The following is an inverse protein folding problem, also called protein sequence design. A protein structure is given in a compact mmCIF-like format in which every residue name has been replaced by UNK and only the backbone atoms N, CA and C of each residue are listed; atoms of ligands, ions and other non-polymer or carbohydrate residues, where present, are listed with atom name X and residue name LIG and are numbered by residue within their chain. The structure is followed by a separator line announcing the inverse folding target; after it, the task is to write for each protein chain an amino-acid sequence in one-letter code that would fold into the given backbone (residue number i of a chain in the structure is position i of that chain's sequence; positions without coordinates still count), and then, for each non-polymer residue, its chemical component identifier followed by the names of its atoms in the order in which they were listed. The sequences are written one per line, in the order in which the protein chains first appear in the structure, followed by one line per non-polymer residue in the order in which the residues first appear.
data_IF_972864798884
#
_entry.id   IF_972864798884
#
_cell.length_a   1.000
_cell.length_b   1.000
_cell.length_c   1.000
_cell.angle_alpha   90.00
_cell.angle_beta   90.00
_cell.angle_gamma   90.00
#
_symmetry.space_group_name_H-M   'P 1'
#
loop_
_entity.id
_entity.type
_entity.pdbx_description
1 polymer ?
#
# COMPACT_ATOMS: atom_id res chain seq x y z
N UNK A 1 -4.05 11.72 17.44
CA UNK A 1 -4.94 11.41 16.31
C UNK A 1 -5.95 12.43 16.46
N UNK A 2 -6.72 13.57 15.40
CA UNK A 2 -7.81 13.57 15.59
C UNK A 2 -8.82 12.80 14.95
N UNK A 3 -10.03 12.22 15.65
CA UNK A 3 -10.69 10.94 15.09
C UNK A 3 -11.35 11.41 14.05
N UNK A 4 -11.53 12.45 13.26
CA UNK A 4 -12.24 13.52 12.23
C UNK A 4 -11.53 13.26 11.66
N UNK A 5 -9.92 13.12 11.53
CA UNK A 5 -9.05 13.68 10.27
C UNK A 5 -8.44 12.54 9.45
N UNK A 6 -8.79 12.22 8.41
CA UNK A 6 -8.37 11.00 7.40
C UNK A 6 -7.00 11.36 6.82
N UNK A 7 -5.94 10.96 6.68
CA UNK A 7 -4.99 11.30 5.67
C UNK A 7 -5.35 10.79 4.12
N UNK A 8 -5.31 11.56 3.15
CA UNK A 8 -5.31 10.95 1.80
C UNK A 8 -4.09 11.03 1.17
N UNK A 9 -4.17 9.54 0.47
CA UNK A 9 -2.81 9.39 -0.64
C UNK A 9 -2.76 8.94 -2.05
N UNK A 10 -2.51 9.34 -2.68
CA UNK A 10 -2.80 9.19 -4.22
C UNK A 10 -1.97 8.30 -4.30
N UNK A 11 -2.14 6.95 -5.06
CA UNK A 11 -0.92 6.14 -5.79
C UNK A 11 -1.23 6.31 -7.04
N UNK A 12 -0.09 6.21 -7.81
CA UNK A 12 0.58 6.18 -9.07
C UNK A 12 1.73 4.95 -9.61
N UNK A 13 1.03 3.89 -10.20
CA UNK A 13 2.10 3.12 -11.11
C UNK A 13 2.88 3.71 -11.84
N UNK A 14 4.03 3.56 -11.51
CA UNK A 14 5.45 4.51 -12.35
C UNK A 14 5.79 3.48 -13.42
N UNK A 15 6.03 2.18 -12.83
CA UNK A 15 6.18 0.76 -13.83
C UNK A 15 5.24 -0.40 -13.39
N UNK A 16 4.06 -0.35 -14.42
CA UNK A 16 3.21 -1.81 -14.42
C UNK A 16 3.60 -2.94 -15.46
N UNK A 17 3.47 -3.84 -14.51
CA UNK A 17 3.53 -5.22 -15.07
C UNK A 17 4.93 -5.86 -15.03
N UNK A 18 4.89 -7.41 -15.39
CA UNK A 18 6.28 -7.65 -15.57
C UNK A 18 7.36 -8.45 -14.08
N UNK A 19 6.52 -8.13 -13.20
CA UNK A 19 7.25 -8.42 -12.29
C UNK A 19 7.50 -10.24 -11.87
N UNK A 20 8.98 -10.63 -11.64
CA UNK A 20 9.34 -11.95 -11.95
C UNK A 20 8.93 -12.94 -10.32
N UNK A 21 8.03 -12.22 -9.59
CA UNK A 21 7.79 -12.89 -8.26
C UNK A 21 5.73 -13.61 -8.62
N UNK A 22 5.71 -14.33 -7.21
CA UNK A 22 4.40 -14.82 -8.07
C UNK A 22 3.38 -14.61 -6.99
N UNK A 23 3.52 -13.88 -6.16
CA UNK A 23 2.66 -13.49 -5.28
C UNK A 23 1.00 -13.90 -5.84
N UNK A 24 0.39 -14.51 -5.47
CA UNK A 24 -0.84 -15.26 -5.79
C UNK A 24 -1.77 -14.59 -6.18
N UNK A 25 -2.05 -13.14 -5.56
CA UNK A 25 -2.89 -11.95 -6.30
C UNK A 25 -2.90 -11.03 -6.61
N UNK A 26 -1.40 -11.22 -6.96
CA UNK A 26 -0.76 -10.49 -7.87
C UNK A 26 -0.74 -9.57 -9.65
N UNK A 27 -1.71 -9.32 -10.26
CA UNK A 27 -1.65 -8.69 -11.77
C UNK A 27 -0.62 -8.63 -12.40
N UNK A 28 0.23 -8.29 -11.35
CA UNK A 28 1.20 -7.61 -12.05
C UNK A 28 2.94 -8.21 -12.31
N UNK A 29 2.31 -9.69 -11.58
CA UNK A 29 3.71 -10.90 -11.80
C UNK A 29 3.22 -11.52 -13.60
N UNK A 30 4.98 -11.54 -13.76
CA UNK A 30 5.06 -12.25 -14.96
C UNK A 30 4.71 -13.76 -15.20
N UNK A 31 4.57 -14.56 -14.02
CA UNK A 31 3.88 -15.78 -13.96
C UNK A 31 2.24 -16.04 -13.84
N UNK A 32 1.55 -14.99 -14.41
CA UNK A 32 0.25 -15.03 -14.92
C UNK A 32 -0.14 -14.50 -15.48
N UNK A 33 -1.15 -14.87 -16.69
CA UNK A 33 -2.00 -14.53 -17.57
C UNK A 33 -3.50 -13.34 -17.46
N UNK A 34 -2.97 -12.21 -16.82
CA UNK A 34 -4.11 -11.56 -16.24
C UNK A 34 -4.52 -10.09 -17.51
N UNK A 35 -3.72 -10.63 -18.59
CA UNK A 35 -4.36 -9.32 -20.09
C UNK A 35 -3.30 -7.98 -19.35
N UNK A 36 -2.59 -7.66 -18.31
CA UNK A 36 -1.67 -6.47 -18.31
C UNK A 36 -0.78 -6.37 -19.08
N UNK A 37 -0.64 -5.34 -19.76
CA UNK A 37 0.61 -5.17 -20.31
C UNK A 37 1.77 -4.61 -19.72
N UNK A 38 2.80 -4.84 -19.90
CA UNK A 38 4.11 -4.64 -19.21
C UNK A 38 4.52 -3.21 -20.25
N UNK A 39 4.74 -2.32 -18.77
CA UNK A 39 4.63 -0.63 -18.83
C UNK A 39 6.35 -0.48 -19.14
N UNK A 40 7.43 0.66 -19.31
CA UNK A 40 8.42 1.07 -18.82
C UNK A 40 7.81 1.92 -17.71
N UNK A 41 9.63 2.12 -17.15
CA UNK A 41 9.33 3.35 -16.15
C UNK A 41 8.86 4.38 -16.76
N UNK A 42 7.60 5.51 -15.89
CA UNK A 42 7.64 6.85 -16.47
C UNK A 42 8.07 7.63 -17.04
N UNK A 43 8.01 8.62 -17.58
CA UNK A 43 9.15 9.41 -17.74
C UNK A 43 9.02 10.64 -16.35
N UNK A 44 10.11 10.94 -15.98
CA UNK A 44 9.56 12.33 -14.81
C UNK A 44 8.68 13.19 -14.95
N UNK A 45 8.64 13.80 -15.94
CA UNK A 45 7.12 15.02 -16.31
C UNK A 45 6.34 14.37 -16.41
N UNK A 46 5.58 13.04 -16.34
CA UNK A 46 4.38 12.60 -16.13
C UNK A 46 4.05 12.32 -14.72
N UNK A 47 5.07 11.78 -14.19
CA UNK A 47 5.04 11.70 -12.92
C UNK A 47 5.17 13.13 -12.12
N UNK A 48 5.14 14.20 -12.46
CA UNK A 48 4.81 15.56 -11.87
C UNK A 48 3.68 15.93 -12.10
N UNK A 49 2.90 15.86 -13.53
CA UNK A 49 1.62 15.70 -14.23
C UNK A 49 1.02 15.36 -12.61
N UNK A 50 1.21 13.99 -12.96
CA UNK A 50 0.12 13.39 -11.89
C UNK A 50 0.36 13.58 -10.09
N UNK A 51 1.64 13.81 -9.87
CA UNK A 51 1.76 14.38 -8.53
C UNK A 51 1.15 15.98 -8.42
N UNK A 52 1.12 16.89 -9.08
CA UNK A 52 0.31 17.91 -8.99
C UNK A 52 -1.39 18.03 -9.37
N UNK A 53 -1.50 16.95 -10.00
CA UNK A 53 -3.15 16.57 -9.83
C UNK A 53 -3.88 16.08 -8.57
N UNK A 54 -2.73 15.35 -7.96
CA UNK A 54 -3.28 14.50 -6.51
C UNK A 54 -2.97 15.55 -5.51
N UNK A 55 -2.07 16.51 -6.06
CA UNK A 55 -2.31 17.36 -5.00
C UNK A 55 -2.97 18.64 -5.16
N UNK A 56 -4.00 19.19 -5.93
CA UNK A 56 -4.71 19.99 -6.25
C UNK A 56 -6.40 19.35 -6.01
N UNK A 57 -6.30 18.10 -5.79
CA UNK A 57 -7.49 17.11 -5.29
C UNK A 57 -7.12 17.14 -3.92
N UNK A 58 -6.41 17.45 -2.88
CA UNK A 58 -6.18 17.42 -1.55
C UNK A 58 -5.33 16.44 -0.89
N UNK A 59 -4.75 15.69 -2.23
CA UNK A 59 -3.65 14.96 -1.58
C UNK A 59 -2.64 15.51 -0.73
N UNK A 60 -2.26 14.70 0.44
CA UNK A 60 -0.89 14.87 1.44
C UNK A 60 -0.18 14.19 0.76
N UNK A 61 0.14 12.84 1.04
CA UNK A 61 0.77 11.95 0.55
C UNK A 61 1.18 11.62 -1.21
N UNK A 62 2.05 11.66 -1.59
CA UNK A 62 2.01 10.59 -3.12
C UNK A 62 2.96 8.98 -3.46
N UNK A 63 2.16 8.17 -3.29
CA UNK A 63 2.84 7.27 -3.59
C UNK A 63 2.78 6.69 -4.78
N UNK A 64 4.38 6.12 -5.27
CA UNK A 64 4.61 5.67 -6.56
C UNK A 64 5.37 4.30 -6.62
N UNK A 65 4.61 3.21 -7.18
CA UNK A 65 4.56 2.13 -7.25
C UNK A 65 5.72 1.42 -8.55
N UNK A 66 6.66 0.37 -8.40
CA UNK A 66 6.89 0.25 -9.42
C UNK A 66 6.98 -1.45 -9.12
N UNK A 67 6.37 -2.52 -10.47
CA UNK A 67 6.09 -3.59 -10.79
C UNK A 67 7.19 -4.54 -10.30
N UNK A 68 8.28 -4.34 -9.42
CA UNK A 68 9.97 -5.04 -9.45
C UNK A 68 9.89 -6.09 -8.47
N UNK A 69 10.68 -7.01 -8.50
CA UNK A 69 11.13 -7.84 -7.44
C UNK A 69 12.29 -6.88 -6.51
N UNK A 70 12.81 -5.70 -7.28
CA UNK A 70 13.60 -5.16 -6.64
C UNK A 70 14.26 -3.95 -7.55
N UNK A 71 14.95 -3.05 -7.52
CA UNK A 71 15.57 -1.89 -8.38
C UNK A 71 17.12 -2.39 -8.45
N UNK A 72 17.17 -2.32 -9.56
CA UNK A 72 18.36 -2.56 -10.22
C UNK A 72 19.21 -0.81 -9.51
N UNK A 73 20.16 -0.67 -9.80
CA UNK A 73 20.69 0.52 -9.40
C UNK A 73 20.77 1.48 -11.00
N UNK A 74 20.59 1.04 -12.17
CA UNK A 74 20.34 1.84 -13.72
C UNK A 74 18.66 2.10 -13.05
N UNK A 75 18.01 1.30 -12.58
CA UNK A 75 16.50 1.63 -12.68
C UNK A 75 16.28 2.41 -11.29
N UNK A 76 16.79 2.63 -10.38
CA UNK A 76 16.40 3.78 -8.87
C UNK A 76 17.11 4.72 -9.10
N UNK A 77 17.97 5.31 -9.91
CA UNK A 77 18.35 6.81 -10.55
C UNK A 77 17.46 8.07 -10.65
N UNK A 78 16.41 6.89 -11.96
CA UNK A 78 15.34 8.20 -12.43
C UNK A 78 14.48 8.25 -11.09
N UNK A 79 13.83 7.10 -10.44
CA UNK A 79 12.84 6.97 -8.73
C UNK A 79 13.50 8.12 -8.03
N UNK A 80 15.09 8.59 -7.67
CA UNK A 80 15.73 9.33 -6.57
C UNK A 80 15.23 10.54 -7.52
N UNK A 81 15.40 10.95 -8.82
CA UNK A 81 14.87 11.99 -9.27
C UNK A 81 13.22 12.44 -9.39
N UNK A 82 12.75 11.45 -9.05
CA UNK A 82 11.34 11.52 -9.41
C UNK A 82 10.91 11.86 -7.62
N UNK A 83 11.55 10.86 -6.56
CA UNK A 83 11.09 11.37 -5.34
C UNK A 83 11.24 12.76 -4.98
N UNK A 84 12.86 13.21 -5.68
CA UNK A 84 13.10 14.71 -5.39
C UNK A 84 12.50 15.54 -6.08
N UNK A 85 12.16 15.72 -6.81
CA UNK A 85 11.02 16.68 -7.47
C UNK A 85 9.49 16.24 -7.01
N UNK A 86 8.82 15.27 -6.35
CA UNK A 86 7.57 15.40 -5.55
C UNK A 86 7.68 16.09 -4.38
N UNK A 87 8.37 15.97 -3.91
CA UNK A 87 9.15 16.45 -2.39
C UNK A 87 9.15 18.06 -2.67
N UNK A 88 9.88 18.41 -3.46
CA UNK A 88 9.51 20.18 -4.14
C UNK A 88 7.76 20.77 -4.06
N UNK A 89 7.29 19.26 -4.17
CA UNK A 89 5.58 19.81 -4.57
C UNK A 89 5.07 20.26 -3.00
N UNK A 90 5.61 19.78 -2.02
CA UNK A 90 5.45 20.00 -0.58
C UNK A 90 4.49 18.86 -0.28
N UNK A 91 4.48 17.66 -1.33
CA UNK A 91 3.85 16.61 -0.81
C UNK A 91 4.73 15.53 0.12
N UNK A 92 4.20 14.51 0.92
CA UNK A 92 5.15 13.32 1.49
C UNK A 92 4.98 12.70 0.42
N UNK A 93 6.43 12.09 0.43
CA UNK A 93 6.95 11.18 -0.70
C UNK A 93 6.71 9.94 -0.19
N UNK A 94 6.07 8.69 -0.70
CA UNK A 94 6.25 7.38 -0.64
C UNK A 94 6.52 6.12 -2.01
N UNK A 95 7.72 5.08 -1.50
CA UNK A 95 7.71 4.20 -2.81
C UNK A 95 7.38 2.87 -2.37
N UNK A 96 6.92 2.27 -3.64
CA UNK A 96 6.78 0.58 -3.33
C UNK A 96 7.77 0.18 -4.68
N UNK A 97 9.18 -0.79 -4.43
CA UNK A 97 9.86 -0.33 -5.24
C UNK A 97 10.69 -2.28 -5.41
N UNK A 98 9.77 -3.20 -4.10
CA UNK A 98 9.84 -4.56 -3.75
C UNK A 98 11.41 -4.30 -3.13
N UNK A 99 11.88 -5.37 -3.01
CA UNK A 99 13.13 -5.36 -1.66
C UNK A 99 14.19 -5.09 -2.23
N UNK A 100 15.11 -4.14 -1.53
CA UNK A 100 16.07 -3.11 -1.40
C UNK A 100 17.16 -4.00 -1.11
N UNK A 101 18.48 -3.63 -1.89
CA UNK A 101 19.68 -4.23 -1.40
C UNK A 101 20.51 -2.95 -0.61
N UNK A 102 21.58 -3.30 -0.42
CA UNK A 102 22.61 -2.44 0.74
C UNK A 102 22.85 -1.04 0.16
N UNK A 103 22.50 -0.25 0.67
CA UNK A 103 23.01 1.61 0.14
C UNK A 103 21.67 2.05 -0.81
N UNK A 104 20.85 1.21 -0.98
CA UNK A 104 19.84 1.61 -1.46
C UNK A 104 18.53 2.51 -0.56
N UNK A 105 18.22 2.10 0.29
CA UNK A 105 17.28 2.57 0.94
C UNK A 105 18.31 4.39 1.56
N UNK A 106 19.42 3.87 1.67
CA UNK A 106 20.17 5.62 2.17
C UNK A 106 20.15 6.71 1.12
N UNK A 107 20.43 6.01 -0.29
CA UNK A 107 20.00 7.01 -1.44
C UNK A 107 18.73 7.07 -1.93
N UNK A 108 17.83 6.71 -1.01
CA UNK A 108 16.26 7.22 -0.88
C UNK A 108 16.19 8.37 -0.33
N UNK A 109 16.79 8.04 0.87
CA UNK A 109 16.53 8.72 1.97
C UNK A 109 17.58 10.05 1.46
N UNK A 110 18.29 10.40 0.73
CA UNK A 110 19.40 11.51 0.46
C UNK A 110 18.50 12.36 -0.37
N UNK A 111 17.57 11.58 -1.14
CA UNK A 111 16.76 11.90 -2.13
C UNK A 111 15.38 12.56 -1.38
N UNK A 112 15.22 12.22 -0.10
CA UNK A 112 14.41 12.80 0.76
C UNK A 112 12.86 12.76 0.69
N UNK A 113 12.78 10.80 0.65
CA UNK A 113 11.88 9.77 1.03
C UNK A 113 11.50 9.76 2.10
N UNK A 114 9.89 9.84 2.06
CA UNK A 114 9.33 10.05 3.40
C UNK A 114 8.61 8.60 3.87
N UNK A 115 8.31 7.86 3.37
CA UNK A 115 7.93 6.30 3.41
C UNK A 115 8.68 5.21 2.43
N UNK A 116 8.57 4.41 2.69
CA UNK A 116 8.76 3.17 2.53
C UNK A 116 7.53 1.70 2.64
N UNK A 117 6.72 1.71 1.58
CA UNK A 117 5.95 0.64 1.65
C UNK A 117 6.44 -0.89 1.30
N UNK A 118 6.25 -1.57 1.96
CA UNK A 118 6.84 -2.96 1.70
C UNK A 118 6.28 -4.18 2.95
N UNK A 119 4.66 -4.50 1.93
CA UNK A 119 4.06 -5.19 2.82
C UNK A 119 4.38 -6.36 3.25
N UNK A 120 4.19 -6.73 4.36
CA UNK A 120 4.36 -8.30 4.62
C UNK A 120 3.11 -9.36 4.05
N UNK A 121 2.25 -8.87 3.58
CA UNK A 121 0.90 -9.17 3.13
C UNK A 121 0.43 -10.47 3.72
N UNK A 122 0.83 -11.45 4.71
CA UNK A 122 0.04 -12.26 5.69
C UNK A 122 0.76 -12.68 6.38
N UNK A 123 0.21 -13.31 7.28
CA UNK A 123 0.65 -14.04 8.65
C UNK A 123 2.00 -14.91 8.05
N UNK A 124 3.05 -15.32 9.25
CA UNK A 124 4.21 -16.21 8.95
C UNK A 124 3.75 -17.50 8.30
N UNK A 125 3.16 -18.15 8.91
CA UNK A 125 2.15 -19.42 8.68
C UNK A 125 1.85 -19.46 7.37
N UNK A 126 1.25 -18.65 7.06
CA UNK A 126 0.20 -18.86 5.99
C UNK A 126 1.21 -18.16 4.47
N UNK A 127 2.33 -17.42 4.92
CA UNK A 127 3.27 -16.69 3.37
C UNK A 127 3.51 -17.34 2.73
N UNK A 128 4.08 -18.94 2.79
CA UNK A 128 4.12 -20.04 1.45
C UNK A 128 3.42 -20.15 1.12
N UNK A 129 1.63 -20.29 1.57
CA UNK A 129 0.62 -20.64 0.50
C UNK A 129 0.45 -19.69 -0.46
N UNK A 130 0.95 -18.41 -0.72
CA UNK A 130 0.97 -17.45 -1.68
C UNK A 130 1.93 -16.69 -2.03
N UNK A 131 3.26 -16.53 -1.69
CA UNK A 131 4.24 -16.60 -2.05
C UNK A 131 5.22 -17.11 -2.13
N UNK A 132 6.26 -17.90 -2.88
CA UNK A 132 7.26 -18.93 -2.89
C UNK A 132 8.27 -18.25 -3.47
N UNK A 133 8.71 -17.26 -4.43
CA UNK A 133 9.86 -16.71 -4.62
C UNK A 133 10.85 -16.04 -3.89
N UNK A 134 9.83 -15.62 -3.11
CA UNK A 134 10.86 -14.93 -1.98
C UNK A 134 9.94 -15.12 -0.31
N UNK A 135 10.73 -15.24 0.79
CA UNK A 135 10.62 -15.50 1.95
C UNK A 135 9.90 -14.09 2.85
N UNK A 136 9.00 -14.17 3.82
CA UNK A 136 8.65 -13.34 4.43
C UNK A 136 10.07 -12.58 5.17
N UNK A 137 11.04 -13.36 5.81
CA UNK A 137 12.55 -12.86 5.90
C UNK A 137 12.90 -12.00 4.96
N UNK A 138 12.98 -12.16 3.77
CA UNK A 138 13.57 -11.10 2.74
C UNK A 138 13.04 -9.80 2.59
N UNK A 139 11.51 -10.29 3.05
CA UNK A 139 10.73 -8.52 3.30
C UNK A 139 11.13 -7.88 4.39
N UNK A 140 11.04 -8.65 5.76
CA UNK A 140 11.74 -7.97 7.38
C UNK A 140 13.28 -7.05 7.06
N UNK A 141 13.86 -8.34 6.34
CA UNK A 141 14.99 -7.24 6.12
C UNK A 141 15.02 -6.33 5.16
N UNK A 142 14.28 -6.00 4.08
CA UNK A 142 14.05 -4.84 3.38
C UNK A 142 13.49 -4.28 4.22
N UNK A 143 12.40 -4.11 5.32
CA UNK A 143 12.01 -2.97 6.49
C UNK A 143 12.90 -2.72 7.22
N UNK A 144 14.05 -3.43 8.07
CA UNK A 144 15.08 -2.87 8.40
C UNK A 144 16.53 -1.95 7.86
N UNK A 145 16.67 -2.45 6.72
CA UNK A 145 17.19 -1.48 5.95
C UNK A 145 16.68 0.02 5.63
N UNK A 146 15.20 -0.35 5.61
CA UNK A 146 14.04 1.27 5.44
C UNK A 146 14.49 1.93 6.61
N UNK A 147 14.70 1.44 7.93
CA UNK A 147 14.68 1.70 9.25
C UNK A 147 15.90 2.22 9.46
N UNK A 148 17.27 1.58 9.48
CA UNK A 148 18.19 1.76 9.52
C UNK A 148 18.80 3.54 8.71
N UNK A 149 18.37 3.45 7.67
CA UNK A 149 18.07 5.11 6.81
C UNK A 149 17.11 5.66 7.40
N UNK A 150 16.11 5.21 8.00
CA UNK A 150 16.01 6.86 8.79
C UNK A 150 14.35 6.93 7.92
N UNK A 151 14.35 6.24 7.14
CA UNK A 151 12.81 6.16 6.49
C UNK A 151 11.53 5.83 7.10
N UNK A 152 10.28 6.36 6.85
CA UNK A 152 9.20 5.65 7.81
C UNK A 152 8.61 4.63 6.92
N UNK A 153 8.26 3.48 8.18
CA UNK A 153 7.68 2.71 7.31
C UNK A 153 6.38 2.23 6.77
N UNK A 154 6.01 2.07 6.04
CA UNK A 154 4.69 1.91 5.65
C UNK A 154 4.03 -0.03 4.99
N UNK A 155 3.71 -0.53 6.23
CA UNK A 155 3.89 -1.93 6.27
C UNK A 155 2.30 -2.53 6.55
N UNK A 156 1.58 -3.47 6.01
CA UNK A 156 0.25 -3.81 6.32
C UNK A 156 0.52 -5.43 6.16
N UNK A 157 -1.01 -5.23 5.34
CA UNK A 157 -0.96 -6.92 4.64
C UNK A 157 -2.85 -6.75 3.69
N UNK A 158 -3.12 -8.55 3.30
CA UNK A 158 -4.15 -8.05 2.45
C UNK A 158 -5.07 -9.10 2.91
N UNK A 159 -6.39 -9.22 3.53
CA UNK A 159 -7.56 -9.86 3.87
C UNK A 159 -8.16 -10.49 2.85
N UNK A 160 -8.63 -11.72 3.40
CA UNK A 160 -9.53 -12.57 2.37
C UNK A 160 -8.70 -13.33 0.75
N UNK A 161 -7.58 -14.00 1.18
CA UNK A 161 -6.53 -14.46 0.50
C UNK A 161 -6.63 -15.98 0.86
N UNK A 162 -7.97 -16.40 1.10
CA UNK A 162 -8.33 -18.18 2.53
C UNK A 162 -7.59 -18.15 3.16
N UNK A 163 -7.00 -17.46 4.36
CA UNK A 163 -6.60 -17.14 5.73
C UNK A 163 -7.43 -17.46 6.96
N UNK A 164 -7.13 -18.03 7.44
CA UNK A 164 -8.02 -17.89 8.84
C UNK A 164 -8.01 -16.71 9.77
N UNK A 165 -9.07 -17.01 10.70
CA UNK A 165 -8.89 -16.00 12.06
C UNK A 165 -7.61 -15.61 12.53
N UNK A 166 -7.10 -16.99 12.99
CA UNK A 166 -5.75 -17.11 13.36
C UNK A 166 -4.64 -16.83 12.66
N UNK A 167 -4.54 -16.57 11.56
CA UNK A 167 -4.04 -16.14 10.53
C UNK A 167 -4.11 -14.40 10.61
N UNK A 168 -5.07 -14.14 10.58
CA UNK A 168 -5.50 -12.32 10.68
C UNK A 168 -5.01 -12.22 11.80
N UNK A 169 -5.24 -12.76 13.17
CA UNK A 169 -4.76 -12.15 14.57
C UNK A 169 -2.86 -11.97 13.86
N UNK A 170 -2.18 -13.87 13.31
CA UNK A 170 -1.16 -13.62 13.67
C UNK A 170 -0.43 -12.52 12.70
N UNK A 171 -1.33 -12.02 11.65
CA UNK A 171 -0.83 -10.82 10.51
C UNK A 171 -0.49 -9.26 11.50
N UNK A 172 -1.68 -9.64 12.28
CA UNK A 172 -1.51 -8.30 13.12
C UNK A 172 -0.38 -7.95 14.67
N UNK A 173 -0.53 -9.30 15.14
CA UNK A 173 0.51 -9.36 16.01
C UNK A 173 2.26 -9.15 15.18
N UNK A 174 2.27 -9.93 14.63
CA UNK A 174 3.88 -9.55 13.50
C UNK A 174 3.88 -8.19 13.19
N UNK A 175 2.94 -7.27 12.98
CA UNK A 175 3.40 -6.09 12.58
C UNK A 175 3.48 -5.22 14.27
N UNK A 176 2.42 -5.38 14.94
CA UNK A 176 2.35 -4.73 15.67
C UNK A 176 3.71 -4.90 17.10
N UNK A 177 4.56 -6.09 16.96
CA UNK A 177 5.53 -6.57 17.73
C UNK A 177 6.93 -6.10 16.89
N UNK A 178 6.66 -5.76 15.47
CA UNK A 178 8.06 -4.81 15.10
C UNK A 178 8.41 -3.48 15.83
N UNK A 179 9.54 -3.57 15.93
CA UNK A 179 10.58 -2.14 17.15
C UNK A 179 10.84 -1.23 16.10
N UNK A 180 10.03 0.03 16.04
CA UNK A 180 8.89 0.38 16.17
C UNK A 180 7.83 -0.07 15.49
N UNK A 181 6.60 -0.39 15.74
CA UNK A 181 5.72 -1.03 14.58
C UNK A 181 5.78 0.42 13.75
N UNK A 182 4.93 -0.47 12.33
CA UNK A 182 5.19 0.86 11.23
C UNK A 182 4.57 1.68 10.91
N UNK A 183 4.88 2.88 10.84
CA UNK A 183 4.46 4.59 10.83
C UNK A 183 2.87 4.58 10.07
N UNK A 184 2.83 3.35 9.11
CA UNK A 184 1.65 3.42 7.96
C UNK A 184 1.48 2.13 7.93
N UNK A 185 -0.23 1.28 8.79
CA UNK A 185 -0.30 0.05 8.33
C UNK A 185 -1.66 -0.69 7.10
N UNK A 186 -1.56 -0.30 6.03
CA UNK A 186 -2.32 -0.25 5.18
C UNK A 186 -2.74 -1.81 5.47
N UNK A 187 -4.67 -1.52 5.25
CA UNK A 187 -4.93 -2.76 5.50
C UNK A 187 -5.67 -3.08 3.71
N UNK A 188 -5.68 -4.08 3.64
CA UNK A 188 -6.18 -4.44 2.27
C UNK A 188 -7.51 -5.29 2.04
N UNK A 189 -8.62 -5.51 1.32
CA UNK A 189 -9.07 -6.34 0.97
C UNK A 189 -8.43 -6.90 -0.25
N UNK A 190 -8.54 -8.47 0.06
CA UNK A 190 -8.42 -8.62 -1.93
C UNK A 190 -9.62 -8.28 -2.97
N UNK A 191 -8.53 -7.75 -3.88
CA UNK A 191 -9.13 -7.47 -5.06
C UNK A 191 -8.46 -8.67 -6.42
N UNK A 192 -9.72 -9.02 -6.40
CA UNK A 192 -9.71 -10.82 -7.56
C UNK A 192 -9.25 -10.09 -8.49
N UNK A 193 -8.49 -10.73 -9.41
CA UNK A 193 -8.09 -10.27 -10.54
C UNK A 193 -7.85 -11.64 -11.27
N UNK A 194 -9.16 -11.99 -12.82
CA UNK A 194 -8.83 -13.13 -13.68
C UNK A 194 -7.34 -13.20 -14.21
N UNK A 195 -6.90 -14.41 -13.88
CA UNK A 195 -5.71 -15.31 -14.20
C UNK A 195 -4.70 -15.20 -13.16
N UNK A 196 -5.18 -14.61 -12.08
CA UNK A 196 -4.42 -15.14 -10.87
C UNK A 196 -4.84 -16.15 -10.20
N UNK A 197 -3.74 -16.71 -9.30
CA UNK A 197 -4.28 -18.00 -8.78
C UNK A 197 -5.45 -17.77 -7.41
N UNK A 198 -5.36 -16.65 -7.00
CA UNK A 198 -6.61 -16.72 -6.14
C UNK A 198 -7.90 -15.46 -6.76
N UNK A 199 -7.92 -15.92 -8.13
CA UNK A 199 -9.50 -15.65 -8.86
C UNK A 199 -10.44 -16.39 -8.63
N UNK A 200 -11.55 -15.56 -7.95
CA UNK A 200 -12.61 -16.96 -7.11
C UNK A 200 -12.25 -17.25 -5.85
N UNK A 201 -11.44 -16.20 -5.42
CA UNK A 201 -11.58 -16.73 -3.63
C UNK A 201 -12.83 -16.29 -3.28
N UNK A 202 -13.27 -17.28 -1.52
CA UNK A 202 -14.15 -16.27 -1.17
C UNK A 202 -13.80 -14.91 -0.33
N UNK A 203 -15.12 -14.10 -0.74
CA UNK A 203 -15.01 -13.16 -0.36
C UNK A 203 -14.75 -12.64 0.99
N UNK A 204 -13.87 -12.26 2.16
CA UNK A 204 -13.96 -12.04 3.35
C UNK A 204 -15.26 -11.57 3.90
N UNK A 205 -15.95 -12.51 5.00
CA UNK A 205 -17.17 -11.10 5.94
C UNK A 205 -16.61 -9.67 6.15
N UNK A 206 -17.42 -9.05 5.61
CA UNK A 206 -17.62 -7.37 6.32
C UNK A 206 -16.84 -7.17 7.77
N UNK A 207 -17.46 -7.72 8.31
CA UNK A 207 -17.43 -7.46 9.93
C UNK A 207 -16.06 -7.79 10.53
N UNK A 208 -15.31 -9.08 10.02
CA UNK A 208 -14.31 -9.74 9.97
C UNK A 208 -13.32 -9.01 9.20
N UNK A 209 -13.17 -8.06 8.08
CA UNK A 209 -12.70 -6.87 7.82
C UNK A 209 -12.55 -5.55 8.63
N UNK A 210 -13.69 -5.51 9.45
CA UNK A 210 -13.32 -3.80 10.43
C UNK A 210 -13.03 -4.04 11.37
N UNK A 211 -13.02 -5.60 12.24
CA UNK A 211 -12.55 -6.28 13.17
C UNK A 211 -10.53 -6.34 12.64
N UNK A 212 -10.09 -6.34 11.69
CA UNK A 212 -8.71 -6.07 11.36
C UNK A 212 -8.22 -4.64 11.21
N UNK A 213 -9.02 -3.67 11.19
CA UNK A 213 -8.97 -2.52 11.61
C UNK A 213 -9.36 -2.18 12.78
N UNK A 214 -10.69 -2.60 13.53
CA UNK A 214 -10.07 -2.08 15.00
C UNK A 214 -9.04 -2.87 15.87
N UNK A 215 -8.84 -3.83 15.48
CA UNK A 215 -7.07 -4.77 15.92
C UNK A 215 -5.84 -3.68 15.53
N UNK A 216 -6.02 -3.38 14.63
CA UNK A 216 -4.69 -3.04 13.89
C UNK A 216 -4.55 -0.95 14.65
N UNK A 217 -5.70 -0.47 14.83
CA UNK A 217 -5.94 0.62 15.83
C UNK A 217 -5.87 0.29 17.50
N UNK A 218 -5.67 -0.38 18.06
CA UNK A 218 -5.84 -1.12 19.34
C UNK A 218 -4.52 -1.36 19.43
N UNK A 219 -3.81 -1.98 18.13
CA UNK A 219 -2.45 -2.89 18.60
C UNK A 219 -1.28 -2.03 18.45
N UNK A 220 -1.66 -1.05 17.15
CA UNK A 220 -0.62 0.09 17.34
C UNK A 220 -1.63 1.35 16.89
N UNK A 221 -1.39 1.88 18.31
CA UNK A 221 -2.29 3.70 18.15
C UNK A 221 -1.78 4.90 17.93
N UNK A 222 -0.12 4.56 17.69
CA UNK A 222 0.43 5.66 16.84
C UNK A 222 0.21 5.84 15.23
N UNK A 223 0.35 4.57 14.54
CA UNK A 223 0.09 4.44 13.38
C UNK A 223 -0.64 4.58 12.54
N UNK A 224 -0.61 5.30 11.08
CA UNK A 224 -1.68 5.29 10.14
C UNK A 224 -2.19 4.28 9.98
N UNK A 225 -3.57 4.00 10.51
CA UNK A 225 -4.29 3.13 9.95
C UNK A 225 -4.92 2.68 8.32
N UNK A 226 -3.97 2.28 7.71
CA UNK A 226 -5.13 2.84 6.09
C UNK A 226 -6.01 2.35 5.76
N UNK A 227 -7.20 2.37 5.03
CA UNK A 227 -8.31 1.75 4.43
C UNK A 227 -7.55 1.82 2.92
N UNK A 228 -6.97 0.64 2.64
CA UNK A 228 -6.67 0.36 1.33
C UNK A 228 -6.82 -0.14 0.02
N UNK A 229 -6.37 -1.46 -0.72
CA UNK A 229 -7.37 -1.41 -1.64
C UNK A 229 -8.55 -2.29 -1.13
N UNK A 230 -9.41 -2.70 -2.68
CA UNK A 230 -11.05 -3.47 -2.25
C UNK A 230 -12.22 -1.99 -1.94
N UNK A 231 -11.90 -0.90 -1.99
CA UNK A 231 -12.87 0.06 -1.16
C UNK A 231 -14.22 0.33 -2.03
N UNK A 232 -13.77 0.06 -3.43
CA UNK A 232 -14.66 -0.16 -4.62
C UNK A 232 -15.56 -0.91 -4.44
N UNK A 233 -15.55 -1.92 -3.88
CA UNK A 233 -16.54 -3.07 -3.23
C UNK A 233 -17.30 -3.19 -2.15
N UNK A 234 -16.78 -1.98 -1.31
CA UNK A 234 -17.55 -1.69 -0.05
C UNK A 234 -18.43 -0.76 -0.14
N UNK A 235 -19.25 -0.72 0.21
CA UNK A 235 -20.86 0.32 0.57
C UNK A 235 -20.61 1.10 1.43
N UNK A 236 -20.74 2.55 1.53
CA UNK A 236 -20.69 3.81 2.09
C UNK A 236 -20.84 3.54 3.75
N UNK A 237 -21.63 2.36 4.20
CA UNK A 237 -21.94 1.63 5.63
C UNK A 237 -20.52 1.14 6.30
N UNK A 238 -20.31 0.13 5.50
CA UNK A 238 -18.98 -0.32 5.46
C UNK A 238 -17.75 0.25 5.85
N UNK A 239 -17.61 1.19 4.75
CA UNK A 239 -16.37 2.14 4.73
C UNK A 239 -16.73 3.09 6.36
N UNK A 240 -18.12 3.66 6.66
CA UNK A 240 -18.17 4.25 7.50
C UNK A 240 -17.86 3.47 9.24
N UNK A 241 -18.49 2.16 8.82
CA UNK A 241 -17.90 1.49 10.06
C UNK A 241 -15.85 1.23 10.18
N UNK A 242 -15.80 1.12 9.07
CA UNK A 242 -14.04 1.02 8.92
C UNK A 242 -13.07 2.72 9.98
N UNK A 243 -13.80 3.90 9.30
CA UNK A 243 -13.44 4.74 9.76
C UNK A 243 -13.59 4.47 11.30
N UNK A 244 -15.01 4.48 11.91
CA UNK A 244 -15.63 4.48 13.35
C UNK A 244 -14.17 3.33 13.70
N UNK A 245 -14.30 2.19 13.28
CA UNK A 245 -12.95 1.24 13.51
C UNK A 245 -11.94 2.01 14.13
N UNK A 246 -10.97 2.83 13.15
CA UNK A 246 -9.96 3.71 13.73
C UNK A 246 -9.13 3.76 12.21
N UNK A 247 -9.99 3.26 11.16
CA UNK A 247 -9.24 3.96 10.01
C UNK A 247 -9.11 5.12 9.89
N UNK A 248 -7.81 5.97 9.55
CA UNK A 248 -7.83 7.59 9.63
C UNK A 248 -6.69 7.78 8.34
N UNK A 249 -6.31 6.90 7.63
CA UNK A 249 -5.77 7.32 6.15
C UNK A 249 -6.33 6.53 4.82
N UNK A 250 -6.20 6.58 3.86
CA UNK A 250 -7.23 5.84 3.06
C UNK A 250 -6.14 6.25 1.81
N UNK A 251 -6.16 5.55 0.49
CA UNK A 251 -6.18 6.15 -0.78
C UNK A 251 -7.32 6.84 -1.61
N UNK A 252 -6.89 7.81 -1.83
CA UNK A 252 -8.20 8.58 -2.65
C UNK A 252 -7.69 9.14 -4.03
N UNK A 253 -8.65 8.83 -5.45
CA UNK A 253 -8.35 8.29 -6.67
C UNK A 253 -9.39 7.38 -7.02
N UNK A 254 -9.20 7.54 -8.51
CA UNK A 254 -10.38 6.79 -9.13
C UNK A 254 -9.42 5.17 -9.55
N UNK A 255 -7.88 5.08 -9.21
CA UNK A 255 -6.90 4.31 -9.69
C UNK A 255 -5.96 3.58 -8.28
N UNK A 256 -5.65 2.35 -8.10
CA UNK A 256 -4.44 2.04 -7.29
C UNK A 256 -3.51 1.75 -8.59
N UNK A 257 -2.85 1.16 -8.10
CA UNK A 257 -1.68 0.23 -8.98
C UNK A 257 -2.34 0.01 -10.52
N UNK A 258 -3.03 -1.18 -10.44
CA UNK A 258 -3.40 -1.70 -11.92
C UNK A 258 -5.44 -2.04 -11.50
N UNK A 259 -6.18 -1.62 -9.91
CA UNK A 259 -6.99 -1.76 -10.10
C UNK A 259 -8.07 -0.74 -9.46
N UNK A 260 -9.49 -0.25 -9.65
CA UNK A 260 -10.53 0.68 -9.05
C UNK A 260 -10.39 0.65 -7.75
N UNK A 261 -10.89 2.62 -7.93
CA UNK A 261 -11.03 2.70 -6.59
C UNK A 261 -12.02 3.55 -6.42
N UNK A 262 -12.83 4.25 -5.38
CA UNK A 262 -13.96 4.70 -5.78
C UNK A 262 -13.40 6.29 -6.29
N UNK A 263 -14.19 7.00 -6.90
CA UNK A 263 -13.84 8.55 -7.13
C UNK A 263 -13.77 9.02 -6.38
N UNK A 264 -13.25 10.59 -6.50
CA UNK A 264 -12.77 11.19 -5.72
C UNK A 264 -14.31 12.15 -5.35
N UNK A 265 -15.12 12.22 -6.10
CA UNK A 265 -16.82 12.82 -5.86
C UNK A 265 -17.30 11.97 -4.92
N UNK A 266 -17.13 10.87 -5.03
CA UNK A 266 -17.91 9.73 -4.32
C UNK A 266 -17.08 10.12 -2.64
N UNK A 267 -16.07 9.97 -2.65
CA UNK A 267 -15.22 9.76 -1.21
C UNK A 267 -15.39 11.40 -0.67
N UNK A 268 -15.60 12.66 -1.57
CA UNK A 268 -15.97 13.97 -0.66
C UNK A 268 -17.45 13.84 -0.08
N UNK A 269 -18.00 13.21 -0.88
CA UNK A 269 -19.59 12.96 -0.75
C UNK A 269 -19.81 12.29 0.80
N UNK A 270 -19.22 11.00 1.08
CA UNK A 270 -18.70 10.00 1.90
C UNK A 270 -18.43 11.26 3.31
N UNK A 271 -17.32 11.83 2.99
CA UNK A 271 -16.76 12.58 4.44
C UNK A 271 -17.78 13.36 4.68
N UNK A 272 -18.30 14.39 3.53
CA UNK A 272 -19.32 15.40 4.06
C UNK A 272 -20.61 14.36 4.98
N UNK A 273 -21.00 13.38 4.45
CA UNK A 273 -21.63 12.63 5.79
C UNK A 273 -21.69 12.23 6.56
N UNK A 274 -20.12 11.72 7.00
CA UNK A 274 -19.88 11.63 8.39
C UNK A 274 -18.56 12.44 9.25
N UNK A 275 -18.97 13.92 8.87
CA UNK A 275 -17.98 15.15 9.22
C UNK A 275 -16.68 14.78 9.18
N UNK A 276 -16.03 13.97 8.26
CA UNK A 276 -14.53 13.68 8.36
C UNK A 276 -13.91 14.97 7.67
N UNK A 277 -12.68 14.93 8.05
CA UNK A 277 -11.49 16.23 7.54
C UNK A 277 -10.70 15.46 6.39
N UNK A 278 -9.97 15.90 5.44
CA UNK A 278 -9.11 15.78 4.69
C UNK A 278 -7.42 16.04 5.54
N UNK A 279 -6.51 15.63 5.71
CA UNK A 279 -5.44 16.25 5.93
C UNK A 279 -4.44 15.77 5.48
#
# INVERSE_FOLDING_TARGET
FDPNAVQRSTLLSIKTGGCSEDCGYCSQSSRYDTGLEKEALLPLDEVLENARAAKAKGASRFCMGAAWRGPKEKDLTPVLDMVREVKKLGLETCVTLGMLKDGQAEKLKDAGLDYYNHNIDTSPEFYGQIITTHTLQDRLDTLDKVRDAGINVCCGGIVGLGETKKSRAALIAELANMNPPPDSVPINNLVQVEGTPLDGAEAIDPFDFVRMIAAARITMPESYVRLSAGRQQMDDALQALCFMAGANSMFYGERLLTTDNPDADADDKLFARLGLKAV
#
